data_IF_855891255343
#
_entry.id   IF_855891255343
#
_cell.length_a   1.000
_cell.length_b   1.000
_cell.length_c   1.000
_cell.angle_alpha   90.00
_cell.angle_beta   90.00
_cell.angle_gamma   90.00
#
_symmetry.space_group_name_H-M   'P 1'
#
loop_
_entity.id
_entity.type
_entity.pdbx_description
1 polymer ?
#
# COMPACT_ATOMS: atom_id res chain seq x y z
N UNK A 1 52.62 -17.48 43.79
CA UNK A 1 51.58 -17.35 42.60
C UNK A 1 50.19 -17.38 43.00
N UNK A 2 49.57 -17.57 43.93
CA UNK A 2 48.38 -17.10 44.55
C UNK A 2 47.86 -15.83 44.53
N UNK A 3 48.96 -14.79 44.75
CA UNK A 3 48.70 -12.92 44.52
C UNK A 3 48.21 -12.39 43.02
N UNK A 4 49.06 -12.86 42.15
CA UNK A 4 49.17 -12.81 40.61
C UNK A 4 47.75 -13.15 40.17
N UNK A 5 47.28 -14.55 40.71
CA UNK A 5 46.41 -15.11 39.85
C UNK A 5 44.98 -14.22 40.70
N UNK A 6 44.70 -13.96 41.83
CA UNK A 6 43.37 -13.34 42.22
C UNK A 6 44.13 -11.65 41.81
N UNK A 7 44.90 -10.94 41.39
CA UNK A 7 44.50 -9.77 40.63
C UNK A 7 44.06 -10.08 39.71
N UNK A 8 44.79 -11.33 38.53
CA UNK A 8 44.47 -11.15 37.33
C UNK A 8 42.71 -11.36 37.67
N UNK A 9 42.30 -12.17 38.43
CA UNK A 9 40.96 -12.64 38.23
C UNK A 9 39.98 -11.37 38.88
N UNK A 10 40.30 -10.25 39.85
CA UNK A 10 39.61 -9.16 40.18
C UNK A 10 39.77 -8.46 38.41
N UNK A 11 40.94 -8.39 37.69
CA UNK A 11 40.76 -7.51 36.77
C UNK A 11 40.14 -7.58 35.65
N UNK A 12 39.46 -9.29 35.83
CA UNK A 12 38.77 -9.87 34.73
C UNK A 12 37.46 -9.84 34.73
N UNK A 13 36.86 -9.67 36.16
CA UNK A 13 35.54 -9.88 36.77
C UNK A 13 35.75 -8.00 36.55
N UNK A 14 36.17 -6.86 36.70
CA UNK A 14 36.13 -5.20 36.52
C UNK A 14 35.89 -4.87 34.98
N UNK A 15 36.98 -5.88 34.09
CA UNK A 15 36.75 -5.51 32.99
C UNK A 15 35.16 -6.22 32.18
N UNK A 16 34.77 -7.67 33.15
CA UNK A 16 33.40 -7.90 32.22
C UNK A 16 32.39 -6.90 32.92
N UNK A 17 32.09 -6.19 34.21
CA UNK A 17 31.45 -5.58 34.55
C UNK A 17 31.29 -4.24 34.19
N UNK A 18 32.15 -4.00 33.29
CA UNK A 18 32.13 -2.43 32.93
C UNK A 18 31.73 -2.52 31.26
N UNK A 19 31.36 -3.32 30.76
CA UNK A 19 30.46 -3.68 29.28
C UNK A 19 28.95 -3.53 29.23
N UNK A 20 28.66 -3.48 30.73
CA UNK A 20 27.02 -3.29 31.12
C UNK A 20 25.73 -2.04 31.10
N UNK A 21 27.24 -1.15 31.06
CA UNK A 21 26.45 0.68 30.39
C UNK A 21 25.50 0.25 29.30
N UNK A 22 24.90 -0.49 28.73
CA UNK A 22 23.43 -0.57 27.39
C UNK A 22 23.28 0.46 27.93
N UNK A 23 23.35 1.64 27.84
CA UNK A 23 22.40 2.91 27.49
C UNK A 23 21.16 2.18 26.61
N UNK A 24 20.13 1.77 27.25
CA UNK A 24 19.01 1.25 26.34
C UNK A 24 19.21 1.99 25.33
N UNK A 25 18.85 2.41 24.23
CA UNK A 25 19.06 3.39 23.10
C UNK A 25 17.47 2.80 22.42
N UNK A 26 16.58 4.24 22.40
CA UNK A 26 15.13 4.03 21.68
C UNK A 26 15.78 4.41 20.13
N UNK A 27 15.20 3.82 19.35
CA UNK A 27 15.37 4.51 17.53
C UNK A 27 13.97 4.02 17.22
N UNK A 28 13.26 5.35 16.63
CA UNK A 28 11.98 5.37 15.80
C UNK A 28 12.35 4.90 14.15
N UNK A 29 12.14 3.79 13.86
CA UNK A 29 11.53 4.59 12.09
C UNK A 29 10.08 4.28 11.66
N UNK A 30 10.20 5.65 11.18
CA UNK A 30 8.70 5.50 10.43
C UNK A 30 8.50 5.53 8.97
N UNK A 31 7.64 4.49 8.13
CA UNK A 31 8.21 4.59 7.01
C UNK A 31 6.12 5.27 6.68
N UNK A 32 6.06 5.65 5.19
CA UNK A 32 5.14 6.76 4.57
C UNK A 32 4.71 5.79 3.31
N UNK A 33 3.57 5.28 3.49
CA UNK A 33 3.72 3.86 1.76
C UNK A 33 1.43 4.70 0.94
N UNK A 34 1.60 4.72 0.22
CA UNK A 34 0.46 5.12 -0.23
C UNK A 34 -0.45 3.34 -0.87
N UNK A 35 -1.37 3.07 -0.28
CA UNK A 35 -1.79 1.66 -0.80
C UNK A 35 -2.66 1.59 -2.29
N UNK A 36 -3.11 2.61 -2.93
CA UNK A 36 -3.59 2.40 -4.08
C UNK A 36 -2.80 2.91 -4.67
N UNK A 37 -2.91 1.76 -5.99
CA UNK A 37 -2.44 1.15 -7.28
C UNK A 37 -2.19 2.77 -8.02
N UNK A 38 -3.55 3.64 -7.98
CA UNK A 38 -3.85 4.16 -8.93
C UNK A 38 -4.52 5.53 -7.77
N UNK A 39 -3.76 6.89 -8.11
CA UNK A 39 -4.25 7.72 -7.46
C UNK A 39 -5.41 8.42 -8.60
N UNK A 40 -6.52 8.78 -8.11
CA UNK A 40 -7.82 9.37 -8.93
C UNK A 40 -8.66 10.29 -8.09
N UNK A 41 -8.89 11.36 -9.16
CA UNK A 41 -9.59 12.37 -8.22
C UNK A 41 -10.70 11.89 -8.20
N UNK A 42 -11.24 12.71 -7.36
CA UNK A 42 -12.12 12.39 -6.13
C UNK A 42 -12.69 10.81 -5.88
N UNK A 43 -12.23 10.24 -5.58
CA UNK A 43 -11.74 8.73 -5.53
C UNK A 43 -10.60 8.57 -4.51
N UNK A 44 -10.87 7.36 -3.29
CA UNK A 44 -9.92 7.19 -1.86
C UNK A 44 -8.66 7.18 -2.37
N UNK A 45 -8.13 7.92 -1.67
CA UNK A 45 -6.55 7.70 -1.15
C UNK A 45 -5.91 7.21 -0.01
N UNK A 46 -5.81 5.86 0.68
CA UNK A 46 -5.50 5.74 1.34
C UNK A 46 -4.02 5.86 1.78
N UNK A 47 -3.50 6.26 3.09
CA UNK A 47 -1.83 6.48 3.60
C UNK A 47 -1.44 6.07 4.39
N UNK A 48 -0.95 4.93 4.29
CA UNK A 48 -0.55 4.08 5.76
C UNK A 48 0.96 4.56 6.19
N UNK A 49 0.89 5.14 7.67
CA UNK A 49 1.94 5.46 8.19
C UNK A 49 2.88 4.21 8.97
N UNK A 50 3.87 3.68 9.33
CA UNK A 50 4.20 2.18 9.81
C UNK A 50 5.02 2.85 10.83
N UNK A 51 4.94 3.31 12.23
CA UNK A 51 6.23 3.00 13.13
C UNK A 51 6.54 1.96 13.68
N UNK A 52 7.82 1.66 13.85
CA UNK A 52 8.78 0.70 14.02
C UNK A 52 9.65 1.14 15.48
N UNK A 53 9.76 0.91 16.65
CA UNK A 53 10.63 1.10 18.14
C UNK A 53 11.58 -0.02 16.75
N UNK A 54 12.89 -0.09 16.54
CA UNK A 54 13.95 -0.79 16.77
C UNK A 54 14.68 -0.65 18.27
N UNK A 55 14.52 0.34 18.72
CA UNK A 55 15.53 -0.10 20.16
C UNK A 55 14.77 -0.71 21.37
N UNK A 56 16.12 -1.01 22.34
CA UNK A 56 15.59 -1.64 23.43
C UNK A 56 14.85 -0.96 24.46
N UNK A 57 14.59 0.14 24.41
CA UNK A 57 13.97 0.81 25.43
C UNK A 57 12.58 1.18 24.66
N UNK A 58 10.99 1.84 25.50
CA UNK A 58 10.05 1.89 25.51
C UNK A 58 10.24 3.30 25.08
N UNK A 59 9.41 3.90 23.73
CA UNK A 59 9.14 4.78 22.86
C UNK A 59 8.13 5.76 23.92
N UNK A 60 8.25 7.58 24.14
CA UNK A 60 7.45 8.05 24.64
C UNK A 60 6.58 8.91 24.29
N UNK A 61 5.59 9.45 23.86
CA UNK A 61 4.92 10.97 23.67
C UNK A 61 4.93 11.34 22.52
N UNK A 62 4.79 10.39 21.70
CA UNK A 62 4.80 9.83 20.06
C UNK A 62 3.93 11.10 19.73
N UNK A 63 3.95 12.24 18.89
CA UNK A 63 3.06 13.00 17.38
C UNK A 63 3.97 12.81 16.28
N UNK A 64 2.61 12.52 15.69
CA UNK A 64 3.10 12.53 13.81
C UNK A 64 2.24 13.65 13.46
N UNK A 65 3.19 14.67 12.80
CA UNK A 65 2.08 15.68 11.81
C UNK A 65 2.43 15.57 10.87
N UNK A 66 1.51 15.17 9.58
CA UNK A 66 1.58 15.06 8.07
C UNK A 66 0.84 16.69 7.93
N UNK A 67 0.04 17.30 8.19
CA UNK A 67 -1.21 18.13 7.32
C UNK A 67 -0.28 19.27 6.80
N UNK A 68 0.92 19.58 6.46
CA UNK A 68 1.75 20.42 5.66
C UNK A 68 1.49 19.37 4.00
N UNK A 69 1.61 18.21 3.80
CA UNK A 69 1.56 17.60 2.64
C UNK A 69 -0.05 17.14 2.22
N UNK A 70 -0.69 17.85 3.06
CA UNK A 70 -2.03 17.52 2.71
C UNK A 70 -3.33 18.06 2.78
N UNK A 71 -3.14 19.84 2.11
CA UNK A 71 -4.23 21.09 2.27
C UNK A 71 -5.42 20.77 2.29
N UNK A 72 -6.56 21.35 2.95
CA UNK A 72 -7.97 20.86 2.77
C UNK A 72 -8.29 21.49 1.39
N UNK A 73 -8.08 22.43 0.91
CA UNK A 73 -8.45 22.54 -0.39
C UNK A 73 -7.68 22.11 -1.73
N UNK A 74 -6.92 21.18 -1.77
CA UNK A 74 -6.72 19.81 -2.35
C UNK A 74 -7.31 18.75 -2.06
N UNK A 75 -6.98 18.51 -0.89
CA UNK A 75 -7.61 17.02 0.27
C UNK A 75 -8.55 17.14 0.92
N UNK A 76 -9.79 15.95 0.77
CA UNK A 76 -10.68 15.83 1.63
C UNK A 76 -10.48 15.13 2.62
N UNK A 77 -10.42 15.40 4.05
CA UNK A 77 -10.26 13.94 4.96
C UNK A 77 -11.14 13.36 5.27
N UNK A 78 -11.66 11.43 4.52
CA UNK A 78 -12.48 11.02 5.01
C UNK A 78 -12.26 10.20 6.38
N UNK A 79 -11.37 9.97 6.81
CA UNK A 79 -11.22 8.42 7.83
C UNK A 79 -9.80 8.97 8.68
N UNK A 80 -9.39 8.89 9.39
CA UNK A 80 -8.34 8.94 10.43
C UNK A 80 -7.89 10.63 10.81
N UNK A 81 -6.68 10.61 11.30
CA UNK A 81 -6.01 12.03 11.43
C UNK A 81 -4.64 12.16 11.53
N UNK A 82 -4.66 13.57 10.92
CA UNK A 82 -2.91 13.91 10.15
C UNK A 82 -1.90 13.81 11.09
N UNK A 83 -2.74 14.37 12.54
CA UNK A 83 -1.82 14.64 13.78
C UNK A 83 -1.86 14.05 14.88
N UNK A 84 -2.15 12.11 14.62
CA UNK A 84 -2.41 11.61 15.62
C UNK A 84 -0.96 11.54 16.80
N UNK A 85 -1.55 11.07 18.37
CA UNK A 85 -0.64 11.34 19.37
C UNK A 85 -0.84 9.74 20.11
N UNK A 86 0.28 9.09 20.20
CA UNK A 86 0.18 7.99 21.33
C UNK A 86 1.09 8.26 22.35
N UNK A 87 0.73 7.48 23.58
CA UNK A 87 1.46 7.55 24.46
C UNK A 87 3.02 6.82 24.57
N UNK A 88 2.86 5.84 24.33
CA UNK A 88 3.84 4.87 24.03
C UNK A 88 3.96 3.67 22.94
N UNK A 89 5.40 3.39 22.61
CA UNK A 89 5.47 2.21 21.44
C UNK A 89 6.69 1.28 21.94
N UNK A 90 6.19 -0.18 22.71
CA UNK A 90 7.27 -0.56 23.40
C UNK A 90 8.41 -1.48 22.39
N UNK A 91 9.39 -1.69 23.01
CA UNK A 91 10.67 -2.37 22.93
C UNK A 91 10.29 -3.17 21.51
N UNK A 92 10.76 -3.29 20.20
CA UNK A 92 11.23 -3.78 19.34
C UNK A 92 9.50 -4.19 18.70
N UNK A 93 8.54 -3.12 18.66
CA UNK A 93 7.32 -3.18 18.51
C UNK A 93 6.95 -2.43 17.23
N UNK A 94 5.94 -2.48 16.62
CA UNK A 94 4.91 -1.71 15.24
C UNK A 94 3.97 -1.25 16.25
N UNK A 95 3.39 0.08 15.20
CA UNK A 95 2.43 0.62 15.44
C UNK A 95 1.87 1.16 13.96
N UNK A 96 0.69 1.04 13.25
CA UNK A 96 0.12 1.15 12.03
C UNK A 96 -1.08 2.10 12.05
N UNK A 97 -0.98 3.18 11.56
CA UNK A 97 -1.66 3.91 11.59
C UNK A 97 -2.26 4.32 10.04
N UNK A 98 -3.54 4.85 9.51
CA UNK A 98 -4.05 4.81 8.51
C UNK A 98 -5.02 5.78 8.13
N UNK A 99 -4.72 7.00 7.16
CA UNK A 99 -5.89 7.82 6.78
C UNK A 99 -6.36 7.74 5.55
N UNK A 100 -7.27 7.89 5.18
CA UNK A 100 -8.26 7.82 4.06
C UNK A 100 -8.38 9.31 4.21
N UNK A 101 -7.89 9.71 2.72
CA UNK A 101 -7.94 11.06 1.83
C UNK A 101 -9.30 10.66 0.86
N UNK A 102 -9.37 12.49 -0.03
CA UNK A 102 -9.86 12.17 -1.15
C UNK A 102 -9.34 13.28 -2.13
N UNK A 103 -8.36 13.65 -3.24
CA UNK A 103 -8.05 14.51 -3.59
C UNK A 103 -9.07 14.96 -4.51
N UNK A 104 -9.66 16.23 -4.48
CA UNK A 104 -10.50 16.97 -5.36
C UNK A 104 -9.75 17.48 -6.45
N UNK A 105 -8.80 17.73 -6.51
CA UNK A 105 -7.91 18.20 -8.31
C UNK A 105 -6.90 17.26 -8.73
N UNK A 106 -7.31 17.14 -10.02
CA UNK A 106 -6.02 16.23 -10.80
C UNK A 106 -4.96 16.95 -10.97
N UNK A 107 -3.82 16.33 -11.44
CA UNK A 107 -2.31 17.04 -11.32
C UNK A 107 -1.50 16.46 -10.50
N UNK A 108 -0.09 17.10 -11.18
CA UNK A 108 1.22 16.82 -10.24
C UNK A 108 0.85 17.14 -8.70
N UNK A 109 1.03 16.30 -7.65
CA UNK A 109 1.09 16.08 -6.38
C UNK A 109 2.65 16.05 -5.66
N UNK A 110 3.17 16.65 -4.93
CA UNK A 110 4.37 16.39 -3.90
C UNK A 110 3.53 15.89 -2.68
N UNK A 111 4.11 14.81 -2.57
CA UNK A 111 4.28 14.16 -1.04
C UNK A 111 5.24 13.95 -0.10
N UNK A 112 5.79 14.52 0.76
CA UNK A 112 6.88 15.19 1.33
C UNK A 112 6.52 13.93 2.38
N UNK A 113 7.75 14.00 3.29
CA UNK A 113 7.59 12.93 4.84
C UNK A 113 6.83 13.57 6.09
N UNK A 114 6.33 13.08 6.53
CA UNK A 114 5.78 13.38 7.88
C UNK A 114 6.92 13.23 8.52
N UNK A 115 6.32 14.70 9.80
CA UNK A 115 7.95 14.61 10.89
C UNK A 115 6.93 13.69 11.96
N UNK A 116 7.77 13.43 12.83
CA UNK A 116 7.14 12.41 14.36
C UNK A 116 8.52 12.88 15.17
N UNK A 117 7.52 13.17 16.62
CA UNK A 117 8.76 13.76 17.54
C UNK A 117 8.18 12.35 18.81
N UNK A 118 9.40 12.69 19.08
CA UNK A 118 8.60 11.37 20.11
C UNK A 118 9.84 11.50 21.21
N UNK A 119 9.82 11.17 22.81
CA UNK A 119 11.16 11.03 23.53
C UNK A 119 11.15 9.62 24.17
N UNK A 120 12.53 9.69 24.19
CA UNK A 120 13.17 8.54 24.61
C UNK A 120 12.82 7.61 26.09
N UNK A 121 12.87 8.93 26.95
CA UNK A 121 12.26 8.25 28.27
C UNK A 121 11.21 9.18 29.01
N UNK A 122 10.68 8.67 29.60
CA UNK A 122 9.43 9.64 30.57
C UNK A 122 10.18 11.01 31.03
N UNK A 123 11.23 10.27 32.03
CA UNK A 123 11.86 11.40 32.69
C UNK A 123 12.29 12.18 32.13
N UNK A 124 12.79 12.33 31.11
CA UNK A 124 14.31 13.07 30.06
C UNK A 124 13.04 13.71 29.08
N UNK A 125 13.00 15.16 29.45
CA UNK A 125 12.39 16.32 28.34
C UNK A 125 12.72 16.38 26.98
N UNK A 126 14.12 15.75 26.51
CA UNK A 126 14.51 15.78 25.42
C UNK A 126 13.83 14.99 24.28
N UNK A 127 13.18 16.26 23.02
CA UNK A 127 12.32 15.57 22.22
C UNK A 127 12.99 15.53 20.79
N UNK A 128 12.83 14.24 21.04
CA UNK A 128 13.49 13.71 19.06
C UNK A 128 12.81 13.84 18.10
N UNK A 129 13.13 14.11 16.93
CA UNK A 129 12.79 14.30 15.56
C UNK A 129 13.23 13.41 14.58
N UNK A 130 12.13 12.43 14.23
CA UNK A 130 12.40 11.36 12.88
C UNK A 130 11.47 11.83 11.70
N UNK A 131 11.71 11.61 10.41
CA UNK A 131 10.99 11.37 9.45
C UNK A 131 10.52 10.44 9.16
N UNK A 132 9.71 10.26 8.55
CA UNK A 132 9.09 9.31 7.06
C UNK A 132 9.86 9.24 6.06
N UNK A 133 9.65 7.81 5.61
CA UNK A 133 9.98 8.08 3.83
C UNK A 133 8.99 9.01 3.49
N UNK A 134 9.52 9.84 1.88
CA UNK A 134 9.22 10.40 1.14
C UNK A 134 8.65 9.22 0.06
N UNK A 135 7.20 9.67 -0.56
CA UNK A 135 6.59 9.07 -1.26
C UNK A 135 7.02 9.81 -2.78
N UNK A 136 7.44 11.20 -2.88
CA UNK A 136 7.60 11.81 -4.09
C UNK A 136 6.53 12.52 -5.29
N UNK A 137 6.73 13.01 -5.88
CA UNK A 137 5.84 12.97 -6.50
C UNK A 137 4.90 12.69 -7.73
N UNK A 138 3.62 12.36 -7.00
CA UNK A 138 2.74 11.39 -7.22
C UNK A 138 1.74 12.35 -8.32
N UNK A 139 1.48 12.02 -9.77
CA UNK A 139 0.79 12.42 -10.13
C UNK A 139 -1.12 11.82 -9.89
N UNK A 140 -2.46 12.77 -10.00
CA UNK A 140 -3.36 12.06 -9.44
C UNK A 140 -3.93 12.39 -10.95
N UNK A 141 -4.31 11.55 -11.37
CA UNK A 141 -5.57 11.04 -12.73
C UNK A 141 -6.75 11.53 -12.44
N UNK A 142 -7.16 12.43 -13.75
CA UNK A 142 -8.41 12.97 -13.86
C UNK A 142 -9.02 11.63 -13.78
N UNK A 143 -10.54 12.13 -12.83
CA UNK A 143 -11.56 11.12 -13.31
C UNK A 143 -11.84 10.55 -14.91
N UNK A 144 -11.99 11.18 -15.60
CA UNK A 144 -12.35 10.99 -16.86
C UNK A 144 -11.37 10.64 -17.36
N UNK A 145 -9.90 10.96 -17.16
CA UNK A 145 -8.84 9.94 -17.86
C UNK A 145 -8.97 8.47 -17.48
N UNK A 146 -8.80 8.45 -16.10
CA UNK A 146 -9.18 6.68 -15.21
C UNK A 146 -10.30 6.34 -16.05
N UNK A 147 -11.50 6.54 -16.04
CA UNK A 147 -12.55 6.24 -16.68
C UNK A 147 -12.33 5.47 -18.28
N UNK A 148 -11.72 6.23 -18.68
CA UNK A 148 -11.08 6.19 -20.66
C UNK A 148 -10.46 5.01 -20.81
N UNK A 149 -9.54 4.66 -19.50
CA UNK A 149 -8.49 3.21 -19.57
C UNK A 149 -8.87 2.45 -19.22
N UNK A 150 -9.67 2.54 -18.25
CA UNK A 150 -9.98 1.29 -16.75
C UNK A 150 -11.69 0.88 -16.93
N UNK A 151 -12.83 2.06 -17.58
CA UNK A 151 -13.97 1.52 -17.85
C UNK A 151 -14.14 0.11 -18.46
N UNK A 152 -14.92 -0.66 -17.64
CA UNK A 152 -15.39 -1.78 -18.45
C UNK A 152 -16.40 -1.88 -19.20
N UNK A 153 -16.17 -2.06 -20.75
CA UNK A 153 -17.20 -1.44 -21.51
C UNK A 153 -18.04 -3.17 -22.16
N UNK A 154 -18.06 -4.01 -20.66
CA UNK A 154 -19.24 -5.34 -20.99
C UNK A 154 -19.98 -5.52 -21.86
N UNK A 155 -20.94 -4.21 -21.49
CA UNK A 155 -22.13 -3.93 -22.16
C UNK A 155 -22.10 -3.88 -23.47
N UNK A 156 -21.21 -2.78 -24.39
CA UNK A 156 -20.88 -2.48 -25.30
C UNK A 156 -20.67 -4.34 -25.66
N UNK A 157 -19.71 -4.66 -25.58
CA UNK A 157 -19.94 -6.15 -26.33
C UNK A 157 -20.65 -7.01 -25.87
N UNK A 158 -21.56 -7.56 -24.93
CA UNK A 158 -22.59 -7.62 -25.31
C UNK A 158 -23.38 -7.23 -26.01
N UNK A 159 -23.79 -5.58 -25.92
CA UNK A 159 -24.44 -5.54 -27.62
C UNK A 159 -23.88 -5.44 -28.85
N UNK A 160 -22.79 -5.15 -28.96
CA UNK A 160 -22.10 -6.14 -30.46
C UNK A 160 -22.01 -7.10 -30.76
N UNK A 161 -22.05 -8.45 -29.67
CA UNK A 161 -22.14 -9.57 -29.81
C UNK A 161 -23.57 -10.39 -30.04
N UNK A 162 -24.73 -9.46 -29.44
CA UNK A 162 -26.06 -9.55 -30.06
C UNK A 162 -26.29 -9.05 -31.38
N UNK A 163 -25.40 -7.68 -31.79
CA UNK A 163 -25.76 -7.24 -33.09
C UNK A 163 -25.35 -8.00 -34.00
N UNK A 164 -23.89 -9.24 -33.84
CA UNK A 164 -23.35 -9.48 -34.65
C UNK A 164 -23.82 -11.21 -34.96
N UNK A 165 -24.51 -11.34 -33.96
CA UNK A 165 -24.97 -12.96 -33.93
C UNK A 165 -26.01 -13.64 -35.18
N UNK A 166 -26.68 -12.61 -34.97
CA UNK A 166 -27.86 -12.50 -36.66
C UNK A 166 -26.45 -12.57 -38.14
N UNK A 167 -25.64 -11.68 -38.97
CA UNK A 167 -24.96 -11.62 -39.26
C UNK A 167 -23.84 -12.97 -39.87
N UNK A 168 -23.65 -13.93 -38.19
CA UNK A 168 -22.91 -15.01 -38.39
C UNK A 168 -23.61 -16.53 -38.31
N UNK A 169 -25.12 -16.04 -37.46
CA UNK A 169 -25.83 -17.38 -37.30
C UNK A 169 -27.02 -17.66 -38.93
N UNK A 170 -27.24 -16.81 -39.66
CA UNK A 170 -28.30 -16.36 -40.98
C UNK A 170 -27.48 -17.81 -41.81
N UNK A 171 -26.30 -17.09 -42.26
CA UNK A 171 -25.74 -17.53 -43.13
C UNK A 171 -25.52 -18.86 -42.70
N UNK A 172 -24.75 -19.28 -41.39
CA UNK A 172 -24.42 -20.72 -40.87
C UNK A 172 -25.60 -21.87 -40.87
N UNK A 173 -27.05 -21.03 -40.34
CA UNK A 173 -27.91 -21.67 -40.95
C UNK A 173 -28.26 -22.36 -41.90
N UNK A 174 -28.73 -21.33 -43.18
CA UNK A 174 -28.40 -21.47 -44.53
C UNK A 174 -27.30 -22.82 -44.98
N UNK A 175 -25.96 -22.54 -44.56
CA UNK A 175 -24.93 -23.28 -45.23
C UNK A 175 -25.25 -24.68 -44.27
N UNK A 176 -25.31 -25.03 -43.39
CA UNK A 176 -25.47 -25.88 -42.72
C UNK A 176 -26.96 -27.03 -43.05
N UNK A 177 -28.04 -26.10 -43.42
CA UNK A 177 -29.24 -26.67 -43.99
C UNK A 177 -29.13 -27.08 -45.22
N UNK A 178 -28.18 -26.38 -46.16
CA UNK A 178 -28.04 -27.37 -47.06
C UNK A 178 -26.91 -28.16 -47.76
N UNK A 179 -25.87 -28.37 -46.47
CA UNK A 179 -24.94 -29.44 -46.64
C UNK A 179 -25.69 -30.84 -45.94
N UNK A 180 -26.53 -31.01 -44.96
CA UNK A 180 -27.05 -31.75 -44.06
C UNK A 180 -28.26 -32.21 -45.36
N UNK A 181 -28.61 -31.73 -46.05
CA UNK A 181 -29.99 -32.01 -47.57
C UNK A 181 -28.90 -33.13 -48.76
N UNK A 182 -28.10 -32.31 -49.12
CA UNK A 182 -27.17 -33.03 -49.99
C UNK A 182 -26.31 -34.22 -49.66
N UNK A 183 -25.66 -34.63 -47.77
CA UNK A 183 -25.23 -35.48 -47.35
C UNK A 183 -26.42 -36.61 -47.33
N UNK A 184 -27.64 -36.18 -46.90
CA UNK A 184 -28.81 -37.39 -47.06
C UNK A 184 -29.32 -37.69 -48.52
N UNK A 185 -29.24 -37.10 -49.05
CA UNK A 185 -29.38 -37.29 -51.29
C UNK A 185 -27.72 -37.93 -51.32
N UNK A 186 -26.52 -38.23 -51.14
CA UNK A 186 -25.37 -38.30 -51.56
C UNK A 186 -26.02 -39.80 -50.52
N UNK A 187 -26.10 -40.16 -49.20
CA UNK A 187 -26.22 -41.31 -48.39
C UNK A 187 -27.60 -42.11 -49.44
N UNK A 188 -28.43 -41.88 -50.04
CA UNK A 188 -29.68 -42.13 -50.41
C UNK A 188 -29.53 -42.85 -51.76
N UNK A 189 -28.56 -42.24 -52.36
CA UNK A 189 -28.22 -42.79 -54.07
C UNK A 189 -26.54 -44.36 -53.39
N UNK A 190 -26.50 -44.09 -52.32
CA UNK A 190 -25.38 -45.07 -52.09
C UNK A 190 -25.82 -46.26 -51.71
N UNK A 191 -27.17 -46.27 -51.24
CA UNK A 191 -28.00 -47.19 -50.60
C UNK A 191 -28.69 -47.70 -51.82
N UNK A 192 -28.84 -46.97 -52.78
CA UNK A 192 -29.76 -47.55 -53.93
C UNK A 192 -28.81 -48.52 -54.90
N UNK A 193 -27.72 -48.12 -54.43
CA UNK A 193 -26.69 -48.84 -55.82
C UNK A 193 -26.48 -50.22 -54.98
N UNK A 194 -26.46 -50.58 -53.94
CA UNK A 194 -25.72 -51.99 -52.91
C UNK A 194 -27.32 -52.59 -53.27
#
# INVERSE_FOLDING_TARGET
MLFKTLLLLIVTVTLCTCQLSDEEESYLFVTKHTLNRYVVQNNDLTIKYSLFNAGQATVFSIELNDIDSFPADKFDLLYGILNPKWERINAASNLTHVVILKPKQSGPCNMTHAVVTYRKSEKTNEVQTTYSSEIGELTIVSTRDYDRKFSSHFLDWILFTMMAIPCIAFPFALWFMSKTRYDTIIAKDKAKKL
#
